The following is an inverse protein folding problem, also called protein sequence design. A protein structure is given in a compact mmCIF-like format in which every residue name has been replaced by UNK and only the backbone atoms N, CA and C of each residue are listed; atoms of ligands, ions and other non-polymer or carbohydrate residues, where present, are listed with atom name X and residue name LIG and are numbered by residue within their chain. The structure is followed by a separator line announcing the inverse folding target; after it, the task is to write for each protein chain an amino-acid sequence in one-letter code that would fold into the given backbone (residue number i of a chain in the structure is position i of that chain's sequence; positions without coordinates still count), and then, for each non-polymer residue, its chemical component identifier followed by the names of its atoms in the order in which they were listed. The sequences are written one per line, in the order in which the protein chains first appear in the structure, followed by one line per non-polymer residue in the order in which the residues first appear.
data_IF_720197095062
#
_entry.id   IF_720197095062
#
_cell.length_a   1.000
_cell.length_b   1.000
_cell.length_c   1.000
_cell.angle_alpha   90.00
_cell.angle_beta   90.00
_cell.angle_gamma   90.00
#
_symmetry.space_group_name_H-M   'P 1'
#
loop_
_entity.id
_entity.type
_entity.pdbx_description
1 polymer ?
#
# COMPACT_ATOMS: atom_id res chain seq x y z
N UNK A 1 18.41 5.23 19.67
CA UNK A 1 17.65 5.49 18.76
C UNK A 1 18.71 5.90 17.30
N UNK A 2 19.59 6.60 17.40
CA UNK A 2 20.69 6.66 16.09
C UNK A 2 20.70 5.89 15.33
N UNK A 3 21.25 4.76 16.27
CA UNK A 3 21.57 3.31 15.78
C UNK A 3 20.54 3.17 14.34
N UNK A 4 19.68 3.47 14.63
CA UNK A 4 18.46 2.09 13.72
C UNK A 4 18.77 3.32 12.24
N UNK A 5 18.49 4.27 12.46
CA UNK A 5 18.91 5.25 11.14
C UNK A 5 20.20 5.32 11.06
N UNK A 6 21.67 4.62 11.59
CA UNK A 6 22.52 4.44 11.16
C UNK A 6 22.46 2.98 10.08
N UNK A 7 22.22 2.00 11.10
CA UNK A 7 21.93 0.36 10.51
C UNK A 7 21.36 0.67 9.19
N UNK A 8 20.22 1.92 8.62
CA UNK A 8 19.16 1.71 7.63
C UNK A 8 20.08 2.47 6.71
N UNK A 9 20.79 3.83 6.56
CA UNK A 9 21.72 4.53 5.94
C UNK A 9 22.61 3.82 5.25
N UNK A 10 23.14 2.81 6.01
CA UNK A 10 24.10 2.09 5.73
C UNK A 10 23.76 0.43 5.33
N UNK A 11 22.54 0.09 5.13
CA UNK A 11 22.22 -1.01 4.48
C UNK A 11 22.69 -2.30 5.69
N UNK A 12 22.81 -2.21 6.93
CA UNK A 12 22.95 -3.18 7.80
C UNK A 12 21.79 -3.59 8.13
N UNK A 13 20.72 -4.33 7.87
CA UNK A 13 20.01 -4.71 8.38
C UNK A 13 19.70 -6.39 8.75
N UNK A 14 19.02 -6.18 9.64
CA UNK A 14 19.00 -7.72 10.59
C UNK A 14 18.10 -8.57 9.47
N UNK A 15 18.14 -9.85 9.40
CA UNK A 15 18.01 -10.96 9.25
C UNK A 15 16.85 -11.61 10.54
N UNK A 16 15.67 -10.93 10.13
CA UNK A 16 14.21 -11.23 10.50
C UNK A 16 13.66 -12.59 10.02
N UNK A 17 13.19 -13.55 10.51
CA UNK A 17 12.35 -14.54 10.29
C UNK A 17 11.48 -14.11 9.68
N UNK A 18 10.19 -14.57 9.07
CA UNK A 18 8.91 -14.30 8.44
C UNK A 18 7.81 -14.46 8.96
N UNK A 19 8.43 -16.39 9.45
CA UNK A 19 7.13 -16.78 10.61
C UNK A 19 7.68 -16.89 11.78
N UNK A 20 6.39 -16.76 12.85
CA UNK A 20 6.75 -16.74 13.93
C UNK A 20 5.66 -16.35 15.29
N UNK A 21 5.99 -14.73 15.00
CA UNK A 21 5.53 -14.20 15.44
C UNK A 21 3.56 -14.36 15.76
N UNK A 22 2.96 -14.21 16.85
CA UNK A 22 1.40 -14.85 16.82
C UNK A 22 0.54 -12.86 16.66
N UNK A 23 1.51 -11.66 16.85
CA UNK A 23 0.28 -10.75 17.24
C UNK A 23 -0.48 -10.64 18.85
N UNK A 24 -0.45 -11.52 19.56
CA UNK A 24 -1.29 -11.30 20.63
C UNK A 24 -0.31 -10.29 21.70
N UNK A 25 0.67 -9.96 21.70
CA UNK A 25 2.38 -9.44 22.38
C UNK A 25 3.12 -8.38 21.75
N UNK A 26 2.00 -8.22 20.78
CA UNK A 26 3.13 -7.34 19.43
C UNK A 26 4.11 -8.06 19.31
N UNK A 27 5.05 -7.49 18.29
CA UNK A 27 6.22 -8.54 17.16
C UNK A 27 6.94 -8.96 17.59
N UNK A 28 6.97 -9.72 18.97
CA UNK A 28 8.00 -9.70 19.92
C UNK A 28 9.39 -10.49 19.13
N UNK A 29 9.20 -11.77 18.05
CA UNK A 29 10.04 -12.47 17.71
C UNK A 29 10.81 -11.89 16.55
N UNK A 30 10.06 -10.83 15.45
CA UNK A 30 10.94 -9.99 15.01
C UNK A 30 12.01 -8.79 15.67
N UNK A 31 11.06 -8.34 16.73
CA UNK A 31 11.91 -7.46 17.33
C UNK A 31 12.90 -7.77 18.21
N UNK A 32 12.57 -8.84 18.49
CA UNK A 32 14.05 -9.73 19.31
C UNK A 32 15.16 -10.03 18.59
N UNK A 33 14.89 -10.34 17.41
CA UNK A 33 16.01 -10.50 16.16
C UNK A 33 16.64 -8.96 16.19
N UNK A 34 16.31 -7.66 15.99
CA UNK A 34 16.51 -6.49 15.41
C UNK A 34 16.81 -6.27 17.00
N UNK A 35 16.99 -6.15 17.90
CA UNK A 35 17.90 -6.23 19.71
C UNK A 35 18.91 -7.14 19.43
N UNK A 36 18.68 -8.53 18.81
CA UNK A 36 20.46 -9.17 18.76
C UNK A 36 20.82 -8.66 18.19
N UNK A 37 20.89 -8.29 17.04
CA UNK A 37 21.36 -7.19 15.96
C UNK A 37 22.10 -6.38 16.89
N UNK A 38 21.30 -5.46 16.91
CA UNK A 38 21.95 -4.17 17.79
C UNK A 38 23.04 -4.49 18.56
N UNK A 39 22.82 -5.98 19.47
CA UNK A 39 24.04 -5.96 20.08
C UNK A 39 25.09 -6.64 19.83
N UNK A 40 24.82 -7.54 18.72
CA UNK A 40 26.46 -8.37 18.24
C UNK A 40 26.69 -6.87 17.31
N UNK A 41 26.14 -6.31 16.36
CA UNK A 41 26.81 -5.56 15.52
C UNK A 41 27.04 -4.11 15.95
N UNK A 42 25.81 -3.57 16.35
CA UNK A 42 26.35 -2.62 17.13
C UNK A 42 27.24 -1.90 18.57
N UNK A 43 27.12 -2.69 19.14
CA UNK A 43 27.91 -3.26 20.53
C UNK A 43 26.48 -2.46 21.39
N UNK A 44 25.63 -2.36 21.46
CA UNK A 44 24.49 -1.64 21.56
C UNK A 44 24.29 -2.10 23.44
N UNK A 45 24.76 -1.18 24.23
CA UNK A 45 24.58 -1.45 25.82
C UNK A 45 23.07 -0.78 25.98
N UNK A 46 22.12 -1.57 26.27
CA UNK A 46 20.64 -0.91 26.88
C UNK A 46 20.93 -0.27 28.48
N UNK A 47 19.96 0.31 28.37
CA UNK A 47 19.68 0.56 30.21
C UNK A 47 18.75 -0.17 30.68
N UNK A 48 18.32 -0.66 31.84
CA UNK A 48 17.40 -1.05 32.51
C UNK A 48 16.28 -0.78 31.67
N UNK A 49 15.51 -1.91 31.23
CA UNK A 49 13.91 -1.40 30.60
C UNK A 49 14.01 -1.02 29.18
N UNK A 50 15.33 -0.67 29.09
CA UNK A 50 15.08 -0.28 27.33
C UNK A 50 14.73 -1.86 26.05
N UNK A 51 15.47 -2.84 26.13
CA UNK A 51 14.92 -3.62 25.59
C UNK A 51 13.66 -4.17 25.71
N UNK A 52 13.13 -4.04 26.68
CA UNK A 52 11.78 -4.40 26.74
C UNK A 52 10.75 -3.43 25.97
N UNK A 53 11.24 -2.44 26.11
CA UNK A 53 10.21 -1.21 25.40
C UNK A 53 10.63 -1.52 24.10
N UNK A 54 11.45 -2.02 23.31
CA UNK A 54 11.96 -1.80 22.22
C UNK A 54 11.41 -3.19 21.21
N UNK A 55 11.17 -4.27 22.46
CA UNK A 55 10.44 -5.32 21.80
C UNK A 55 9.03 -5.40 21.98
N UNK A 56 8.11 -4.75 22.96
CA UNK A 56 6.93 -4.91 23.02
C UNK A 56 6.12 -3.38 22.20
N UNK A 57 6.01 -4.19 20.55
CA UNK A 57 5.48 -2.89 19.86
C UNK A 57 4.91 -3.41 18.52
N UNK A 58 4.05 -3.03 17.84
CA UNK A 58 3.76 -3.68 16.50
C UNK A 58 4.04 -3.02 15.33
N UNK A 59 5.68 -2.70 15.71
CA UNK A 59 5.91 -1.83 14.13
C UNK A 59 6.35 -2.63 13.31
N UNK A 60 6.78 -3.99 13.30
CA UNK A 60 7.24 -4.75 12.13
C UNK A 60 5.82 -4.99 11.61
N UNK A 61 5.08 -5.63 11.90
CA UNK A 61 3.83 -6.04 11.54
C UNK A 61 2.70 -4.52 10.78
N UNK A 62 2.89 -3.54 11.74
CA UNK A 62 2.71 -1.99 11.28
C UNK A 62 3.33 -1.56 9.78
N UNK A 63 4.76 -1.85 9.35
CA UNK A 63 5.29 -1.57 8.63
C UNK A 63 4.75 -2.63 7.35
N UNK A 64 4.73 -3.92 7.18
CA UNK A 64 4.45 -4.72 6.42
C UNK A 64 2.89 -4.62 6.14
N UNK A 65 1.91 -3.62 6.64
CA UNK A 65 0.63 -3.92 6.46
C UNK A 65 0.70 -2.33 6.07
N UNK A 66 1.87 -1.31 6.25
CA UNK A 66 1.38 -0.17 5.55
C UNK A 66 2.03 -0.20 4.08
N UNK A 67 3.12 -1.50 3.88
CA UNK A 67 3.54 -1.61 2.63
C UNK A 67 2.53 -2.67 1.96
N UNK A 68 1.77 -3.46 2.48
CA UNK A 68 0.78 -4.32 1.51
C UNK A 68 -0.44 -3.25 1.73
N UNK A 69 -0.91 -2.11 1.99
CA UNK A 69 -1.30 -1.41 1.54
C UNK A 69 -1.01 -0.31 0.25
N UNK A 70 0.06 0.07 0.20
CA UNK A 70 0.83 0.71 -0.61
C UNK A 70 0.87 -0.32 -1.91
N UNK A 71 0.87 -1.81 -2.04
CA UNK A 71 1.10 -2.82 -2.87
C UNK A 71 -0.32 -2.44 -3.47
N UNK A 72 -1.72 -2.68 -2.62
CA UNK A 72 -2.97 -3.24 -3.20
C UNK A 72 -3.02 -1.73 -3.89
N UNK A 73 -2.66 -0.51 -3.26
CA UNK A 73 -3.07 0.81 -4.34
C UNK A 73 -2.59 0.20 -5.24
N UNK A 74 -1.27 0.00 -6.03
CA UNK A 74 -0.99 0.10 -7.11
C UNK A 74 -1.31 -1.07 -7.64
N UNK A 75 -1.70 -2.46 -7.13
CA UNK A 75 -2.41 -3.65 -7.77
C UNK A 75 -4.07 -3.22 -8.28
N UNK A 76 -5.12 -2.28 -7.54
CA UNK A 76 -6.23 -1.92 -7.84
C UNK A 76 -6.06 -0.75 -9.00
N UNK A 77 -5.22 0.31 -9.04
CA UNK A 77 -5.04 1.10 -9.94
C UNK A 77 -4.90 0.31 -11.86
N UNK A 78 -3.94 -0.54 -11.57
CA UNK A 78 -3.70 -1.95 -12.60
C UNK A 78 -5.01 -2.38 -12.94
N UNK A 79 -6.08 -2.78 -12.32
CA UNK A 79 -6.72 -3.64 -12.43
C UNK A 79 -7.99 -2.48 -13.10
N UNK A 80 -7.97 -1.21 -13.11
CA UNK A 80 -9.47 -0.48 -13.63
C UNK A 80 -8.30 -0.32 -14.58
N UNK A 81 -7.14 -0.10 -14.96
CA UNK A 81 -6.38 -0.44 -16.26
C UNK A 81 -7.30 -1.50 -17.21
N UNK A 82 -6.68 -2.60 -16.93
CA UNK A 82 -7.18 -3.93 -17.08
C UNK A 82 -8.44 -3.85 -17.59
N UNK A 83 -9.32 -3.61 -16.77
CA UNK A 83 -10.97 -3.37 -17.42
C UNK A 83 -11.72 -2.50 -18.22
N UNK A 84 -10.24 -1.23 -17.62
CA UNK A 84 -10.33 -0.27 -19.63
C UNK A 84 -10.04 -1.06 -20.67
N UNK A 85 -9.54 -1.55 -20.83
CA UNK A 85 -8.94 -2.26 -22.47
C UNK A 85 -9.51 -3.50 -22.49
N UNK A 86 -10.29 -4.07 -21.46
CA UNK A 86 -11.23 -5.24 -21.89
C UNK A 86 -12.59 -4.61 -22.47
N UNK A 87 -13.15 -3.68 -21.61
CA UNK A 87 -14.26 -2.54 -22.56
C UNK A 87 -13.67 -2.35 -23.92
N UNK A 88 -12.69 -1.86 -24.05
CA UNK A 88 -12.33 -1.28 -25.80
C UNK A 88 -12.27 -2.47 -26.59
N UNK A 89 -11.47 -3.66 -25.83
CA UNK A 89 -11.25 -4.92 -26.93
C UNK A 89 -12.82 -5.77 -27.36
N UNK A 90 -13.75 -5.27 -26.23
CA UNK A 90 -14.94 -6.67 -26.55
C UNK A 90 -16.18 -5.79 -27.37
N UNK A 91 -15.47 -3.79 -27.59
CA UNK A 91 -16.86 -3.27 -28.01
C UNK A 91 -17.69 -3.32 -26.58
N UNK A 92 -17.43 -2.75 -25.43
CA UNK A 92 -18.27 -2.26 -24.12
C UNK A 92 -18.66 -1.06 -24.28
N UNK A 93 -19.44 -1.24 -23.15
CA UNK A 93 -20.44 -0.04 -22.93
C UNK A 93 -20.02 1.05 -22.22
N UNK A 94 -19.62 2.17 -22.80
CA UNK A 94 -18.64 2.61 -21.79
C UNK A 94 -19.07 3.81 -20.91
N UNK A 95 -21.11 3.50 -20.77
CA UNK A 95 -22.23 4.56 -20.39
C UNK A 95 -22.12 4.19 -18.79
N UNK A 96 -21.83 2.89 -18.90
CA UNK A 96 -21.79 2.09 -17.42
C UNK A 96 -21.06 3.56 -16.23
N UNK A 97 -20.07 3.91 -16.82
CA UNK A 97 -18.91 4.56 -15.87
C UNK A 97 -19.70 5.98 -15.84
N UNK A 98 -20.81 6.70 -16.52
CA UNK A 98 -21.10 7.84 -16.45
C UNK A 98 -21.93 8.48 -14.72
N UNK A 99 -21.13 9.93 -14.56
CA UNK A 99 -21.46 9.99 -13.52
C UNK A 99 -22.74 9.88 -12.68
N UNK A 100 -23.77 10.15 -13.10
CA UNK A 100 -24.95 9.58 -12.61
C UNK A 100 -24.93 8.54 -12.10
N UNK A 101 -24.63 7.04 -12.83
CA UNK A 101 -24.40 5.61 -12.50
C UNK A 101 -23.52 5.06 -10.84
N UNK A 102 -22.13 6.06 -11.04
CA UNK A 102 -21.50 6.40 -10.18
C UNK A 102 -22.00 6.52 -8.96
N UNK A 103 -22.72 7.51 -9.23
CA UNK A 103 -23.09 8.33 -7.58
C UNK A 103 -24.58 7.41 -7.33
N UNK A 104 -25.14 6.57 -7.99
CA UNK A 104 -26.29 6.04 -7.74
C UNK A 104 -26.13 4.82 -6.74
N UNK A 105 -25.01 4.64 -5.86
CA UNK A 105 -24.85 4.26 -4.94
C UNK A 105 -23.78 4.75 -3.87
N UNK A 106 -24.07 4.84 -2.66
CA UNK A 106 -23.41 5.56 -1.84
C UNK A 106 -21.86 4.68 -1.58
N UNK A 107 -20.94 3.68 -2.43
CA UNK A 107 -20.00 3.24 -2.12
C UNK A 107 -18.81 3.84 -2.49
N UNK A 108 -18.16 4.47 -1.77
CA UNK A 108 -16.50 5.08 -2.03
C UNK A 108 -15.62 4.23 -3.10
N UNK A 109 -15.39 3.13 -2.61
CA UNK A 109 -14.34 2.24 -3.48
C UNK A 109 -15.26 2.10 -5.09
N UNK A 110 -16.47 1.52 -5.12
CA UNK A 110 -16.84 1.77 -6.67
C UNK A 110 -17.16 2.84 -7.40
N UNK A 111 -16.95 4.16 -6.69
CA UNK A 111 -17.11 5.83 -7.05
C UNK A 111 -15.92 5.66 -8.13
N UNK A 112 -14.84 5.46 -7.26
CA UNK A 112 -13.54 5.60 -7.23
C UNK A 112 -12.59 4.52 -8.72
N UNK A 113 -12.88 3.47 -8.17
CA UNK A 113 -12.67 2.68 -9.62
C UNK A 113 -13.25 3.49 -10.69
N UNK A 114 -14.81 3.52 -10.42
CA UNK A 114 -15.48 4.33 -12.06
C UNK A 114 -15.23 5.33 -12.48
N UNK A 115 -15.08 5.89 -11.49
CA UNK A 115 -14.14 7.48 -12.33
C UNK A 115 -12.94 7.16 -12.85
N UNK A 116 -11.46 6.29 -12.42
CA UNK A 116 -10.28 6.19 -12.86
C UNK A 116 -10.90 5.44 -14.18
N UNK A 117 -11.91 4.48 -14.52
CA UNK A 117 -12.43 3.94 -15.80
C UNK A 117 -12.91 5.03 -16.79
N UNK A 118 -13.70 5.71 -16.05
CA UNK A 118 -14.28 6.64 -17.43
C UNK A 118 -12.85 7.74 -17.16
N UNK A 119 -12.33 7.50 -17.03
CA UNK A 119 -11.04 8.86 -17.13
C UNK A 119 -9.90 7.84 -18.08
N UNK A 120 -9.91 6.44 -18.01
CA UNK A 120 -8.91 5.85 -18.95
C UNK A 120 -9.83 5.84 -20.23
N UNK A 121 -11.14 5.47 -20.35
CA UNK A 121 -11.93 5.08 -21.19
C UNK A 121 -12.14 6.85 -22.35
N UNK A 122 -12.05 7.77 -21.50
CA UNK A 122 -12.05 9.09 -22.18
C UNK A 122 -10.65 9.50 -22.91
N UNK A 123 -9.53 8.81 -22.52
CA UNK A 123 -8.12 8.83 -23.49
C UNK A 123 -7.71 8.16 -24.67
N UNK A 124 -8.60 7.17 -25.09
CA UNK A 124 -8.67 6.35 -26.10
C UNK A 124 -9.13 6.71 -27.58
N UNK A 125 -9.31 7.05 -28.62
CA UNK A 125 -9.45 7.68 -29.71
C UNK A 125 -10.71 6.12 -30.51
N UNK A 126 -10.74 5.24 -29.72
CA UNK A 126 -11.88 4.25 -30.37
C UNK A 126 -13.56 4.82 -30.31
N UNK A 127 -13.12 5.33 -28.61
CA UNK A 127 -14.13 6.19 -28.18
C UNK A 127 -14.68 7.61 -28.62
N UNK A 128 -14.78 8.15 -30.11
CA UNK A 128 -14.50 9.44 -29.98
C UNK A 128 -15.49 10.06 -29.63
N UNK A 129 -15.17 11.57 -28.98
CA UNK A 129 -15.76 11.87 -27.63
C UNK A 129 -17.43 12.35 -28.21
N UNK A 130 -18.26 11.67 -27.06
CA UNK A 130 -19.31 12.56 -26.76
C UNK A 130 -19.96 12.47 -25.33
N UNK A 131 -19.24 12.26 -24.37
CA UNK A 131 -19.18 12.40 -23.26
C UNK A 131 -18.41 13.47 -22.17
N UNK A 132 -18.61 14.87 -22.40
CA UNK A 132 -17.67 15.66 -21.47
C UNK A 132 -17.82 15.46 -19.77
N UNK A 133 -16.50 14.69 -19.94
CA UNK A 133 -15.91 14.16 -18.16
C UNK A 133 -14.83 15.30 -18.15
N UNK A 134 -15.07 16.45 -17.31
CA UNK A 134 -14.19 17.46 -16.47
C UNK A 134 -12.72 16.77 -16.00
N UNK A 135 -11.86 17.26 -16.49
CA UNK A 135 -10.35 16.68 -15.51
C UNK A 135 -10.50 17.42 -14.17
N UNK A 136 -10.31 16.16 -13.07
CA UNK A 136 -10.29 16.76 -12.12
C UNK A 136 -8.32 17.03 -12.30
N UNK A 137 -7.67 17.83 -12.51
CA UNK A 137 -6.06 17.82 -11.66
C UNK A 137 -6.21 17.36 -10.49
N UNK A 138 -5.15 16.89 -10.12
CA UNK A 138 -4.79 16.86 -8.70
C UNK A 138 -3.62 17.78 -8.51
N UNK A 139 -3.77 19.01 -7.55
CA UNK A 139 -2.13 19.39 -7.56
C UNK A 139 -1.75 18.95 -6.34
#
# INVERSE_FOLDING_TARGET
MNFLIDSYNNEMLPDIPEVGSLGASGDLIPLSHLIFYSIEKHRFCFKKGEAFFLINGTHFSTSDMAFSVYEAQKLMRAADLAVSMDIIALDGNSKNFETGILFAKLHNGQRISGENIAAYLSKCRVFPHNCSVLFLKEE
#
